data_IF_228471105612
#
_entry.id   IF_228471105612
#
_cell.length_a   1.000
_cell.length_b   1.000
_cell.length_c   1.000
_cell.angle_alpha   90.00
_cell.angle_beta   90.00
_cell.angle_gamma   90.00
#
_symmetry.space_group_name_H-M   'P 1'
#
loop_
_entity.id
_entity.type
_entity.pdbx_description
1 polymer ?
#
# COMPACT_ATOMS: atom_id res chain seq x y z
N UNK A 1 10.53 -3.40 17.70
CA UNK A 1 9.42 -3.11 16.43
C UNK A 1 9.10 -1.53 15.80
N UNK A 2 9.49 -0.19 16.34
CA UNK A 2 10.07 0.60 15.56
C UNK A 2 10.83 0.43 14.32
N UNK A 3 11.74 -0.35 14.72
CA UNK A 3 13.12 -0.57 13.42
C UNK A 3 12.28 -1.13 12.38
N UNK A 4 11.39 -1.89 12.76
CA UNK A 4 10.62 -2.83 11.97
C UNK A 4 9.43 -2.17 10.90
N UNK A 5 9.47 -0.55 11.53
CA UNK A 5 8.77 -0.01 10.70
C UNK A 5 9.03 0.53 9.89
N UNK A 6 10.10 1.54 10.32
CA UNK A 6 10.66 1.96 9.12
C UNK A 6 11.79 0.88 8.27
N UNK A 7 11.92 0.05 8.14
CA UNK A 7 12.23 -1.35 8.00
C UNK A 7 11.50 -1.57 6.71
N UNK A 8 10.09 -1.90 7.43
CA UNK A 8 9.01 -2.61 6.01
C UNK A 8 8.49 -1.20 5.52
N UNK A 9 8.41 -0.16 6.04
CA UNK A 9 8.61 1.22 4.91
C UNK A 9 9.26 1.19 3.53
N UNK A 10 10.75 0.90 3.88
CA UNK A 10 11.61 1.29 3.00
C UNK A 10 11.29 -0.18 2.15
N UNK A 11 10.95 -1.31 2.57
CA UNK A 11 11.10 -2.80 1.55
C UNK A 11 9.59 -2.26 0.67
N UNK A 12 8.88 -1.90 1.45
CA UNK A 12 7.39 -1.36 0.97
C UNK A 12 7.26 -0.43 -0.27
N UNK A 13 8.46 0.32 -0.63
CA UNK A 13 8.52 1.53 -1.35
C UNK A 13 9.38 0.83 -2.22
N UNK A 14 10.27 0.40 -2.10
CA UNK A 14 10.91 -0.23 -3.23
C UNK A 14 10.29 -1.58 -4.02
N UNK A 15 9.37 -2.45 -3.25
CA UNK A 15 8.72 -3.02 -3.64
C UNK A 15 7.73 -2.81 -4.50
N UNK A 16 7.12 -1.60 -4.52
CA UNK A 16 6.23 -1.07 -5.25
C UNK A 16 7.17 -0.66 -6.18
N UNK A 17 7.99 0.38 -6.37
CA UNK A 17 8.66 0.62 -7.42
C UNK A 17 9.13 -0.56 -8.67
N UNK A 18 9.48 -1.75 -7.56
CA UNK A 18 9.85 -2.47 -8.89
C UNK A 18 8.71 -2.74 -9.42
N UNK A 19 7.28 -3.33 -8.83
CA UNK A 19 6.37 -3.71 -9.48
C UNK A 19 5.68 -2.81 -10.62
N UNK A 20 5.57 -1.66 -10.53
CA UNK A 20 5.16 -0.83 -11.72
C UNK A 20 6.69 -0.62 -12.82
N UNK A 21 8.17 -0.75 -12.14
CA UNK A 21 8.75 -1.04 -13.12
C UNK A 21 8.42 -2.11 -14.30
N UNK A 22 8.49 -3.26 -13.43
CA UNK A 22 8.08 -4.94 -14.02
C UNK A 22 6.32 -4.59 -14.75
N UNK A 23 5.58 -3.90 -14.60
CA UNK A 23 4.20 -3.55 -15.12
C UNK A 23 4.36 -2.74 -16.29
N UNK A 24 5.45 -1.99 -16.49
CA UNK A 24 6.16 -0.79 -17.77
C UNK A 24 6.72 -1.92 -19.18
N UNK A 25 6.97 -2.74 -18.61
CA UNK A 25 7.43 -3.54 -19.35
C UNK A 25 6.31 -4.36 -20.53
N UNK A 26 5.19 -4.53 -19.93
CA UNK A 26 4.11 -5.42 -20.19
C UNK A 26 3.49 -4.52 -21.64
N UNK A 27 3.04 -5.57 -22.79
CA UNK A 27 2.67 -5.22 -24.37
C UNK A 27 1.10 -4.18 -23.73
N UNK A 28 0.43 -3.58 -24.53
CA UNK A 28 -0.79 -2.82 -24.15
C UNK A 28 -1.66 -4.14 -24.31
N UNK A 29 -2.79 -3.72 -23.26
CA UNK A 29 -3.76 -4.55 -22.72
C UNK A 29 -2.91 -6.03 -21.84
N UNK A 30 -2.04 -5.92 -21.66
CA UNK A 30 -1.91 -6.92 -20.52
C UNK A 30 -1.73 -6.76 -19.12
N UNK A 31 -1.94 -5.19 -18.64
CA UNK A 31 -2.42 -4.88 -17.42
C UNK A 31 -4.22 -5.20 -17.16
N UNK A 32 -4.33 -4.48 -17.84
CA UNK A 32 -6.08 -5.07 -18.11
C UNK A 32 -6.22 -6.40 -18.18
N UNK A 33 -6.03 -7.40 -19.07
CA UNK A 33 -6.47 -8.74 -19.23
C UNK A 33 -6.91 -9.50 -18.16
N UNK A 34 -7.66 -9.72 -17.89
CA UNK A 34 -8.27 -10.69 -17.30
C UNK A 34 -7.72 -11.82 -16.60
N UNK A 35 -6.95 -12.28 -15.66
CA UNK A 35 -6.25 -13.24 -15.35
C UNK A 35 -6.66 -13.78 -13.92
N UNK A 36 -8.10 -14.14 -14.00
CA UNK A 36 -8.93 -14.56 -13.07
C UNK A 36 -8.05 -14.24 -11.78
N UNK A 37 -7.91 -13.23 -11.41
CA UNK A 37 -7.00 -12.32 -10.08
C UNK A 37 -8.58 -12.05 -9.45
N UNK A 38 -7.82 -12.07 -8.09
CA UNK A 38 -9.04 -11.22 -7.02
C UNK A 38 -9.50 -9.83 -7.52
N UNK A 39 -9.07 -9.30 -8.23
CA UNK A 39 -9.70 -8.16 -9.05
C UNK A 39 -9.38 -8.24 -10.24
N UNK A 40 -9.70 -9.27 -11.00
CA UNK A 40 -9.57 -9.79 -12.34
C UNK A 40 -8.20 -9.43 -12.79
N UNK A 41 -7.71 -8.45 -12.85
CA UNK A 41 -6.21 -8.11 -13.78
C UNK A 41 -5.62 -7.82 -12.71
N UNK A 42 -4.00 -7.38 -13.28
CA UNK A 42 -3.23 -6.71 -12.63
C UNK A 42 -3.34 -5.64 -12.94
N UNK A 43 -3.85 -4.69 -13.55
CA UNK A 43 -4.06 -3.54 -13.19
C UNK A 43 -5.20 -2.86 -12.13
N UNK A 44 -6.38 -4.07 -12.03
CA UNK A 44 -7.03 -4.08 -10.93
C UNK A 44 -6.49 -4.06 -9.38
N UNK A 45 -5.99 -5.21 -9.38
CA UNK A 45 -4.97 -5.37 -8.07
C UNK A 45 -3.96 -4.43 -8.07
N UNK A 46 -3.26 -3.62 -8.73
CA UNK A 46 -2.28 -2.05 -8.73
C UNK A 46 -3.49 -0.74 -7.90
N UNK A 47 -4.55 -1.03 -8.40
CA UNK A 47 -5.85 0.21 -7.91
C UNK A 47 -6.15 -0.18 -6.80
N UNK A 48 -6.26 -1.36 -6.25
CA UNK A 48 -6.50 -1.64 -5.19
C UNK A 48 -5.68 -1.34 -3.94
N UNK A 49 -4.64 -1.93 -4.39
CA UNK A 49 -3.34 -1.49 -3.60
C UNK A 49 -3.55 0.16 -3.43
N UNK A 50 -3.64 0.58 -4.32
CA UNK A 50 -3.48 2.43 -4.02
C UNK A 50 -5.38 2.49 -2.99
N UNK A 51 -6.15 2.21 -3.53
CA UNK A 51 -7.37 2.24 -2.60
C UNK A 51 -6.86 1.78 -1.18
N UNK A 52 -6.49 0.74 -1.06
CA UNK A 52 -6.51 0.46 0.39
C UNK A 52 -5.58 1.41 1.17
N UNK A 53 -4.79 1.20 0.83
CA UNK A 53 -3.33 2.48 1.51
C UNK A 53 -3.99 3.61 1.09
N UNK A 54 -4.61 4.34 0.59
CA UNK A 54 -5.19 5.79 0.52
C UNK A 54 -6.65 5.75 1.60
N UNK A 55 -7.50 4.60 2.11
CA UNK A 55 -8.36 4.80 2.77
C UNK A 55 -7.08 4.32 4.42
N UNK A 56 -6.36 3.27 4.35
CA UNK A 56 -5.46 3.59 5.96
C UNK A 56 -5.22 4.43 5.84
N UNK A 57 -3.93 5.23 5.21
CA UNK A 57 -3.54 6.70 5.71
C UNK A 57 -4.47 7.63 6.06
N UNK A 58 -5.19 8.15 5.37
CA UNK A 58 -6.89 8.79 5.88
C UNK A 58 -7.16 8.29 7.51
N UNK A 59 -7.20 7.11 7.58
CA UNK A 59 -8.08 6.28 8.85
C UNK A 59 -6.36 6.93 10.07
N UNK A 60 -5.04 6.39 10.07
CA UNK A 60 -3.75 6.85 10.66
C UNK A 60 -3.90 8.19 10.94
N UNK A 61 -4.17 9.07 9.77
CA UNK A 61 -4.26 10.77 10.27
C UNK A 61 -5.27 11.00 11.04
N UNK A 62 -6.07 9.95 11.65
CA UNK A 62 -6.80 10.26 12.93
C UNK A 62 -6.28 9.88 14.18
N UNK A 63 -5.12 9.03 14.22
CA UNK A 63 -4.50 9.15 15.57
C UNK A 63 -3.74 10.60 16.19
N UNK A 64 -4.21 10.12 17.51
CA UNK A 64 -4.32 11.38 18.47
C UNK A 64 -2.66 11.93 18.44
N UNK A 65 -1.73 11.54 18.05
CA UNK A 65 -0.41 11.84 17.63
C UNK A 65 0.12 12.94 16.53
N UNK A 66 -1.34 12.92 15.57
CA UNK A 66 -1.14 14.02 15.23
C UNK A 66 0.12 13.98 13.59
N UNK A 67 0.59 12.95 13.81
CA UNK A 67 1.70 13.13 12.97
C UNK A 67 1.58 13.98 11.32
N UNK A 68 2.83 14.73 11.60
CA UNK A 68 3.33 15.70 10.24
C UNK A 68 2.89 15.20 9.00
N UNK A 69 3.63 14.00 8.63
CA UNK A 69 3.94 13.84 7.33
C UNK A 69 2.53 13.03 6.82
N UNK A 70 1.33 12.77 7.71
CA UNK A 70 0.12 12.19 7.19
C UNK A 70 -1.13 13.71 7.01
N UNK A 71 -0.71 14.78 7.52
CA UNK A 71 -1.61 16.14 7.43
C UNK A 71 -2.08 16.09 6.39
N UNK A 72 -1.64 15.54 4.63
CA UNK A 72 -1.70 15.60 3.37
C UNK A 72 -2.61 14.33 2.92
N UNK A 73 -2.70 13.40 3.78
CA UNK A 73 -3.62 12.47 3.88
C UNK A 73 -4.91 12.45 4.17
N UNK A 74 -5.13 13.61 5.19
CA UNK A 74 -6.72 13.65 5.82
C UNK A 74 -7.17 14.66 4.51
N UNK A 75 -6.58 15.18 3.50
CA UNK A 75 -7.22 16.39 2.21
C UNK A 75 -7.39 15.28 1.02
N UNK A 76 -6.95 13.88 1.24
CA UNK A 76 -7.07 13.22 0.13
C UNK A 76 -8.53 12.27 -0.17
N UNK A 77 -8.88 12.24 -1.16
CA UNK A 77 -10.25 12.24 -1.50
C UNK A 77 -10.31 10.78 -1.11
N UNK A 78 -11.37 10.35 -0.50
CA UNK A 78 -12.05 9.19 -0.28
C UNK A 78 -12.09 8.14 -1.33
N UNK A 79 -11.51 7.31 -0.82
CA UNK A 79 -11.80 5.81 -1.98
C UNK A 79 -13.24 5.51 -2.25
N UNK A 80 -14.35 5.09 -3.50
CA UNK A 80 -15.49 5.17 -3.74
C UNK A 80 -15.11 3.55 -3.24
N UNK A 81 -14.45 2.69 -3.36
CA UNK A 81 -14.41 1.20 -2.57
C UNK A 81 -12.87 0.56 -2.76
N UNK A 82 -12.96 -0.55 -2.66
CA UNK A 82 -11.27 -1.68 -2.93
C UNK A 82 -11.60 -1.72 -4.36
N UNK A 83 -12.28 -1.26 -5.42
CA UNK A 83 -11.99 -1.33 -6.93
C UNK A 83 -12.39 0.12 -7.09
N UNK A 84 -11.59 0.97 -6.57
CA UNK A 84 -11.68 2.23 -6.58
C UNK A 84 -10.67 2.62 -7.82
N UNK A 85 -10.69 3.48 -9.02
CA UNK A 85 -9.82 3.46 -10.05
C UNK A 85 -9.66 4.99 -9.65
N UNK A 86 -8.11 4.94 -9.56
CA UNK A 86 -7.38 6.38 -9.74
C UNK A 86 -6.77 6.49 -10.43
N UNK A 87 -7.42 6.31 -12.09
CA UNK A 87 -6.79 6.16 -13.86
C UNK A 87 -6.88 5.31 -14.28
N UNK A 88 -6.63 5.44 -15.93
CA UNK A 88 -6.89 4.31 -17.12
C UNK A 88 -5.61 4.43 -17.02
N UNK A 89 -4.59 4.85 -16.95
CA UNK A 89 -2.86 4.56 -17.44
C UNK A 89 -2.37 4.06 -16.00
N UNK A 90 -0.99 3.24 -16.87
CA UNK A 90 -0.05 2.75 -15.75
C UNK A 90 0.69 4.36 -15.21
N UNK A 91 1.25 5.12 -16.26
CA UNK A 91 1.59 6.87 -15.20
C UNK A 91 1.09 7.25 -14.46
N UNK A 92 -0.40 7.28 -14.28
CA UNK A 92 -1.30 7.89 -13.32
C UNK A 92 -1.12 6.61 -11.98
N UNK A 93 -1.42 5.80 -12.26
CA UNK A 93 -1.52 5.06 -11.06
C UNK A 93 -0.09 4.88 -10.18
N UNK A 94 1.48 5.36 -11.01
CA UNK A 94 2.23 5.42 -10.47
C UNK A 94 2.84 6.54 -9.85
N UNK A 95 2.24 7.66 -10.26
CA UNK A 95 2.24 8.89 -9.61
C UNK A 95 1.65 9.03 -8.10
N UNK A 96 0.15 7.92 -8.18
CA UNK A 96 -0.55 8.46 -6.76
C UNK A 96 0.38 7.30 -6.10
N UNK A 97 1.28 6.11 -6.67
CA UNK A 97 1.83 5.36 -5.60
C UNK A 97 3.11 6.06 -5.00
N UNK A 98 4.04 6.68 -5.91
CA UNK A 98 4.83 7.47 -5.54
C UNK A 98 4.81 8.46 -4.35
N UNK A 99 3.52 9.36 -4.38
CA UNK A 99 3.01 9.95 -3.40
C UNK A 99 2.60 9.42 -2.36
N UNK A 100 2.34 8.51 -2.36
CA UNK A 100 1.49 7.39 -0.78
C UNK A 100 2.92 6.81 -0.26
N UNK A 101 4.06 6.42 -0.97
CA UNK A 101 5.10 5.59 -0.72
C UNK A 101 6.06 6.79 0.29
N UNK A 102 6.33 8.38 -0.48
CA UNK A 102 6.83 9.13 -0.03
C UNK A 102 6.18 9.54 1.28
N UNK A 103 4.95 9.86 1.81
CA UNK A 103 3.96 9.85 2.67
C UNK A 103 4.36 8.57 3.60
N UNK A 104 4.30 7.50 4.02
CA UNK A 104 4.63 6.74 4.46
C UNK A 104 6.41 6.51 4.52
N UNK A 105 7.06 6.70 4.19
CA UNK A 105 8.28 6.67 4.60
C UNK A 105 8.84 8.08 5.21
N UNK A 106 8.30 8.84 5.63
CA UNK A 106 8.60 10.59 6.02
C UNK A 106 7.90 9.82 7.48
N UNK A 107 6.73 9.32 7.26
CA UNK A 107 5.71 9.26 8.23
C UNK A 107 6.57 7.70 9.12
N UNK A 108 7.07 6.60 9.03
CA UNK A 108 7.49 5.80 9.16
C UNK A 108 8.66 6.20 10.69
N UNK A 109 9.83 7.27 10.53
CA UNK A 109 10.25 7.42 11.62
C UNK A 109 9.25 7.93 12.48
N UNK A 110 8.66 8.85 12.27
CA UNK A 110 7.67 9.56 13.70
C UNK A 110 7.06 8.64 14.06
N UNK A 111 7.04 7.76 14.21
CA UNK A 111 6.05 6.68 15.06
C UNK A 111 7.07 5.84 16.36
N UNK A 112 6.30 6.11 17.38
CA UNK A 112 7.13 5.97 19.06
C UNK A 112 6.55 4.77 19.43
N UNK A 113 7.12 3.96 20.19
CA UNK A 113 6.54 3.11 20.78
C UNK A 113 5.33 3.21 21.76
N UNK A 114 4.96 4.68 22.48
CA UNK A 114 3.85 4.98 22.66
C UNK A 114 2.43 4.88 22.03
N UNK A 115 3.00 5.53 20.67
CA UNK A 115 1.91 5.52 19.87
C UNK A 115 1.74 3.70 19.43
N UNK A 116 2.59 2.96 18.76
CA UNK A 116 2.59 1.77 18.94
C UNK A 116 1.49 1.26 19.87
N UNK A 117 1.34 1.26 21.36
CA UNK A 117 0.29 0.63 22.36
C UNK A 117 -0.28 1.60 22.28
N UNK A 118 -0.68 2.45 21.77
CA UNK A 118 -2.41 3.27 21.58
C UNK A 118 -3.20 2.15 21.04
N UNK A 119 -4.62 2.65 21.95
CA UNK A 119 -5.85 1.59 20.71
C UNK A 119 -6.31 3.14 20.64
N UNK A 120 -6.08 2.08 18.86
CA UNK A 120 -6.30 2.56 17.72
C UNK A 120 -8.17 2.72 17.40
N UNK A 121 -9.03 3.55 17.24
CA UNK A 121 -10.19 3.68 16.84
C UNK A 121 -10.17 4.33 15.67
N UNK A 122 -11.01 3.01 14.47
CA UNK A 122 -11.01 3.27 13.51
C UNK A 122 -12.62 2.64 12.69
N UNK A 123 -13.23 3.64 11.46
CA UNK A 123 -14.30 2.97 11.20
C UNK A 123 -14.13 2.42 10.03
N UNK A 124 -14.79 0.85 9.79
CA UNK A 124 -14.60 0.31 8.48
C UNK A 124 -15.51 1.14 7.42
N UNK A 125 -15.33 0.68 6.19
CA UNK A 125 -16.11 1.43 5.11
C UNK A 125 -17.59 1.02 5.36
N UNK A 126 -18.11 0.01 5.89
CA UNK A 126 -19.52 0.22 6.66
C UNK A 126 -19.70 0.87 7.47
N UNK A 127 -19.03 1.78 8.48
CA UNK A 127 -19.39 2.52 9.21
C UNK A 127 -19.19 1.94 10.32
N UNK A 128 -19.26 0.16 10.91
CA UNK A 128 -18.59 -0.34 11.96
C UNK A 128 -17.45 0.23 12.34
N UNK A 129 -17.55 0.57 14.17
CA UNK A 129 -16.49 1.12 14.64
C UNK A 129 -15.39 -0.07 15.53
N UNK A 130 -14.27 0.04 15.44
CA UNK A 130 -13.70 -0.98 15.96
C UNK A 130 -12.13 -0.20 16.84
N UNK A 131 -11.85 -0.95 17.37
CA UNK A 131 -10.48 -0.50 18.46
C UNK A 131 -9.71 -1.27 18.73
N UNK A 132 -8.22 -1.40 18.18
CA UNK A 132 -7.41 -1.99 18.42
C UNK A 132 -6.20 -1.66 18.45
N UNK A 133 -5.21 -2.64 19.08
CA UNK A 133 -3.70 -1.55 19.06
C UNK A 133 -3.20 -1.33 18.09
N UNK A 134 -2.74 0.25 17.99
CA UNK A 134 -2.37 0.57 16.64
C UNK A 134 -1.24 -0.47 16.22
N UNK A 135 0.16 -0.76 16.74
CA UNK A 135 1.46 -1.36 16.29
C UNK A 135 0.44 -2.69 15.17
N UNK A 136 -0.68 -3.28 15.95
CA UNK A 136 -1.21 -4.72 15.20
C UNK A 136 -1.76 -4.06 13.71
N UNK A 137 -2.50 -3.18 13.86
CA UNK A 137 -3.22 -2.51 12.67
C UNK A 137 -2.33 -1.90 11.54
N UNK A 138 -0.89 -1.44 11.59
CA UNK A 138 0.20 -0.87 11.15
C UNK A 138 0.89 -2.41 10.80
N UNK A 139 0.63 -3.42 11.46
CA UNK A 139 1.60 -4.54 11.08
C UNK A 139 0.52 -5.46 9.64
N UNK A 140 -0.82 -5.43 10.01
CA UNK A 140 -1.85 -5.73 9.73
C UNK A 140 -1.68 -4.51 7.94
N UNK A 141 -1.75 -3.47 7.65
CA UNK A 141 -1.26 -2.84 6.72
C UNK A 141 -0.02 -2.91 5.77
N UNK A 142 1.04 -3.30 6.27
CA UNK A 142 2.44 -3.79 5.34
C UNK A 142 1.59 -5.39 5.34
N UNK A 143 1.62 -5.87 6.21
CA UNK A 143 1.16 -7.76 5.36
C UNK A 143 -0.19 -7.33 4.48
N UNK A 144 -0.83 -6.45 4.57
CA UNK A 144 -1.50 -6.96 3.39
C UNK A 144 -1.38 -6.10 2.04
N UNK A 145 -0.53 -5.03 2.12
CA UNK A 145 0.12 -4.30 0.47
C UNK A 145 1.39 -6.01 -0.09
N UNK A 146 2.09 -6.34 1.43
CA UNK A 146 2.71 -7.67 1.10
C UNK A 146 1.90 -8.91 0.42
N UNK A 147 0.98 -9.09 0.64
CA UNK A 147 -0.30 -10.18 0.17
C UNK A 147 -0.49 -10.24 -1.32
N UNK A 148 -1.13 -8.74 -1.84
CA UNK A 148 -1.29 -8.09 -2.99
C UNK A 148 -0.55 -8.14 -3.85
N UNK A 149 0.93 -7.71 -3.26
CA UNK A 149 2.08 -7.84 -4.47
C UNK A 149 2.49 -9.99 -4.46
N UNK A 150 2.23 -10.11 -3.99
CA UNK A 150 2.16 -11.63 -4.10
C UNK A 150 1.60 -11.73 -5.04
N UNK A 151 0.26 -11.80 -5.19
CA UNK A 151 -0.54 -12.11 -6.16
C UNK A 151 -0.19 -11.46 -7.27
N UNK A 152 0.24 -9.83 -7.67
CA UNK A 152 0.59 -9.26 -8.80
C UNK A 152 1.86 -9.99 -9.39
N UNK A 153 2.34 -10.14 -8.59
CA UNK A 153 4.27 -10.52 -8.88
C UNK A 153 3.49 -12.16 -9.61
N UNK A 154 2.98 -12.74 -9.08
CA UNK A 154 2.45 -14.12 -10.09
C UNK A 154 1.51 -13.57 -11.18
N UNK A 155 0.52 -12.55 -11.17
CA UNK A 155 0.32 -12.28 -12.78
C UNK A 155 1.46 -11.23 -13.36
N UNK A 156 2.29 -10.89 -13.32
CA UNK A 156 3.60 -10.57 -14.13
C UNK A 156 4.51 -12.07 -14.66
N UNK A 157 4.70 -12.84 -13.19
CA UNK A 157 4.96 -14.42 -13.97
C UNK A 157 4.93 -14.68 -14.88
N UNK A 158 2.81 -14.77 -15.10
CA UNK A 158 2.27 -15.91 -16.02
C UNK A 158 2.39 -15.01 -17.18
N UNK A 159 2.82 -13.18 -17.09
CA UNK A 159 2.49 -12.33 -18.87
C UNK A 159 4.28 -12.34 -18.82
N UNK A 160 4.90 -13.31 -18.77
CA UNK A 160 6.68 -13.70 -18.63
C UNK A 160 7.65 -12.26 -18.43
N UNK A 161 6.85 -11.92 -17.34
CA UNK A 161 7.66 -10.33 -16.71
C UNK A 161 8.32 -10.57 -15.48
N UNK A 162 9.73 -10.90 -14.94
CA UNK A 162 10.08 -10.73 -14.02
C UNK A 162 10.11 -9.75 -13.07
N UNK A 163 10.22 -9.83 -11.69
CA UNK A 163 9.86 -8.87 -10.84
C UNK A 163 11.12 -8.99 -10.21
N UNK A 164 12.13 -9.72 -10.17
CA UNK A 164 13.27 -10.29 -9.72
C UNK A 164 12.84 -10.17 -7.75
N UNK A 165 14.20 -10.12 -7.15
CA UNK A 165 13.66 -10.75 -5.40
C UNK A 165 12.81 -9.74 -4.81
N UNK A 166 12.09 -10.77 -3.87
CA UNK A 166 10.93 -10.10 -2.92
C UNK A 166 11.70 -10.02 -1.90
N UNK A 167 12.61 -10.82 -1.38
CA UNK A 167 12.87 -11.72 -0.17
C UNK A 167 12.90 -10.01 0.35
N UNK A 168 12.15 -9.86 2.03
CA UNK A 168 12.51 -8.78 2.77
C UNK A 168 14.21 -8.84 3.21
N UNK A 169 14.89 -9.93 3.73
CA UNK A 169 16.19 -10.11 4.27
C UNK A 169 17.04 -8.95 3.55
N UNK A 170 17.25 -9.10 2.49
CA UNK A 170 17.61 -8.21 1.48
C UNK A 170 17.90 -6.62 2.01
N UNK A 171 16.64 -6.15 2.68
CA UNK A 171 16.78 -5.06 3.39
C UNK A 171 16.79 -4.71 4.63
N UNK A 172 17.11 -5.96 5.42
CA UNK A 172 17.44 -6.01 6.70
C UNK A 172 18.92 -6.14 6.84
N UNK A 173 19.83 -5.21 7.94
CA UNK A 173 21.26 -4.25 8.33
C UNK A 173 21.78 -5.21 8.22
#
# INVERSE_FOLDING_TARGET
>A
MIEHIALLARYNADMNQKLYDAAAQLPPGELEADRKAFFGSLFGTMNHLLAADTIWLKRFSTHPADFPALQAAKALPQPSGLTHSFGDTLPALRAHREQLDATILEWAPQITAADLAHTFEYRSMRGDLYRKHFGGVLLHFFNHQTHHRGQASTLLTQAGVDIGITDLLLWVP
#
